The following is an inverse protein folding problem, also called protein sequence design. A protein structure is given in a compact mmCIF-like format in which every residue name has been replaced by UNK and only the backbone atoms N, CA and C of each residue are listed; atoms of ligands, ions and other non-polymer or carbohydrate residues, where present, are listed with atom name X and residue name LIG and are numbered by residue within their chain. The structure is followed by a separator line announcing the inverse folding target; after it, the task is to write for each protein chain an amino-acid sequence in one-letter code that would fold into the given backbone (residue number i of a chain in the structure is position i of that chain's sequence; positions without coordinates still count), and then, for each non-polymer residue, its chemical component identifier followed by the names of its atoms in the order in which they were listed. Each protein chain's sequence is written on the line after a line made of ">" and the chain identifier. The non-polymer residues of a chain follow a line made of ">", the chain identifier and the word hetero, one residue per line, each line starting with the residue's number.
data_IF_590238793371
#
_entry.id   IF_590238793371
#
_cell.length_a   1.000
_cell.length_b   1.000
_cell.length_c   1.000
_cell.angle_alpha   90.00
_cell.angle_beta   90.00
_cell.angle_gamma   90.00
#
_symmetry.space_group_name_H-M   'P 1'
#
loop_
_entity.id
_entity.type
_entity.pdbx_description
1 polymer ?
#
# COMPACT_ATOMS: atom_id res chain seq x y z
N UNK A 1 -17.81 9.63 -21.21
CA UNK A 1 -18.44 8.57 -21.77
C UNK A 1 -19.68 9.28 -22.36
N UNK A 2 -20.15 8.94 -23.46
CA UNK A 2 -21.39 9.97 -24.08
C UNK A 2 -21.73 8.49 -24.64
N UNK A 3 -23.82 8.50 -24.77
CA UNK A 3 -24.48 7.70 -25.29
C UNK A 3 -24.18 7.45 -26.90
N UNK A 4 -23.94 5.94 -27.03
CA UNK A 4 -23.92 6.13 -28.51
C UNK A 4 -22.12 5.18 -28.43
N UNK A 5 -21.74 5.46 -27.68
CA UNK A 5 -20.03 5.73 -27.85
C UNK A 5 -19.79 4.08 -28.20
N UNK A 6 -19.07 3.39 -29.02
CA UNK A 6 -18.40 2.33 -28.74
C UNK A 6 -17.11 2.20 -28.71
N UNK A 7 -16.47 1.22 -27.16
CA UNK A 7 -15.48 1.12 -26.49
C UNK A 7 -14.82 -0.13 -26.98
N UNK A 8 -13.79 -0.23 -27.43
CA UNK A 8 -12.42 -1.44 -27.67
C UNK A 8 -11.67 -1.59 -26.78
N UNK A 9 -11.84 -2.14 -26.31
CA UNK A 9 -10.81 -2.68 -24.68
C UNK A 9 -9.65 -3.40 -25.11
N UNK A 10 -9.72 -4.32 -26.54
CA UNK A 10 -8.56 -5.65 -26.97
C UNK A 10 -8.23 -5.72 -28.08
N UNK A 11 -8.21 -3.40 -28.38
CA UNK A 11 -7.34 -3.63 -30.00
C UNK A 11 -6.14 -3.25 -29.57
N UNK A 12 -5.28 -4.34 -30.30
CA UNK A 12 -3.78 -4.07 -30.49
C UNK A 12 -3.24 -3.16 -29.78
N UNK A 13 -3.61 -1.85 -29.95
CA UNK A 13 -3.59 -0.33 -29.39
C UNK A 13 -3.52 -0.22 -27.71
N UNK A 14 -4.99 -0.68 -27.50
CA UNK A 14 -5.16 -0.30 -26.12
C UNK A 14 -4.35 -1.59 -24.95
N UNK A 15 -4.27 -3.29 -26.18
CA UNK A 15 -3.08 -3.51 -24.82
C UNK A 15 -1.80 -3.29 -25.07
N UNK A 16 -1.03 -2.32 -26.12
CA UNK A 16 0.10 -2.22 -26.10
C UNK A 16 0.12 -1.06 -24.91
N UNK A 17 -0.92 0.06 -24.83
CA UNK A 17 -0.89 1.20 -24.03
C UNK A 17 -0.78 0.82 -22.60
N UNK A 18 -2.05 -1.06 -22.47
CA UNK A 18 -1.91 -0.99 -20.82
C UNK A 18 -0.73 -1.66 -20.54
N UNK A 19 0.21 -2.48 -21.23
CA UNK A 19 1.68 -3.08 -21.19
C UNK A 19 2.54 -1.78 -20.79
N UNK A 20 2.48 -0.49 -21.56
CA UNK A 20 3.28 0.55 -21.30
C UNK A 20 3.19 1.07 -19.52
N UNK A 21 1.67 1.14 -19.37
CA UNK A 21 1.27 1.78 -17.94
C UNK A 21 1.72 0.50 -17.06
N UNK A 22 1.16 -0.70 -17.18
CA UNK A 22 2.33 -1.52 -16.63
C UNK A 22 3.25 -1.34 -15.96
N UNK A 23 4.39 -1.60 -16.82
CA UNK A 23 6.09 -1.08 -17.12
C UNK A 23 6.13 0.03 -16.53
N UNK A 24 5.79 1.51 -16.34
CA UNK A 24 5.53 2.35 -15.69
C UNK A 24 5.71 2.36 -14.07
N UNK A 25 4.33 1.56 -13.93
CA UNK A 25 4.43 1.29 -12.53
C UNK A 25 5.12 0.08 -12.05
N UNK A 26 5.94 -0.63 -13.00
CA UNK A 26 6.82 -1.65 -12.15
C UNK A 26 8.08 -0.99 -12.02
N UNK A 27 8.16 0.39 -13.06
CA UNK A 27 9.62 0.92 -12.59
C UNK A 27 9.38 1.79 -11.17
N UNK A 28 8.20 2.40 -10.59
CA UNK A 28 7.88 2.71 -9.48
C UNK A 28 7.46 1.60 -8.38
N UNK A 29 7.61 0.63 -8.79
CA UNK A 29 7.41 -0.87 -7.34
C UNK A 29 8.58 -1.45 -6.88
N UNK A 30 8.69 -2.01 -6.21
CA UNK A 30 9.82 -2.69 -5.64
C UNK A 30 9.45 -3.75 -5.82
N UNK A 31 9.82 -4.85 -6.84
CA UNK A 31 9.46 -5.89 -7.37
C UNK A 31 9.98 -7.16 -6.43
N UNK A 32 9.91 -6.82 -5.01
CA UNK A 32 10.56 -8.02 -4.49
C UNK A 32 9.28 -9.15 -3.99
N UNK A 33 8.25 -8.92 -4.79
CA UNK A 33 7.20 -10.15 -4.49
C UNK A 33 7.47 -11.32 -3.60
N UNK A 34 8.47 -12.15 -3.22
CA UNK A 34 8.26 -13.24 -2.28
C UNK A 34 8.32 -12.74 -0.80
N UNK A 35 8.72 -11.69 -0.22
CA UNK A 35 8.81 -11.55 0.53
C UNK A 35 7.27 -10.17 1.14
N UNK A 36 6.76 -9.99 0.30
CA UNK A 36 5.73 -9.10 0.00
C UNK A 36 4.51 -9.95 1.05
N UNK A 37 3.45 -8.97 1.81
CA UNK A 37 3.13 -9.65 2.39
C UNK A 37 1.58 -9.73 1.74
N UNK A 38 1.28 -9.25 -0.05
CA UNK A 38 0.62 -9.09 -0.58
C UNK A 38 1.29 -10.62 -1.72
N UNK A 39 1.86 -11.22 -1.74
CA UNK A 39 2.31 -12.49 -2.13
C UNK A 39 1.21 -13.24 -2.62
N UNK A 40 0.96 -13.64 -3.93
CA UNK A 40 -0.16 -14.14 -4.54
C UNK A 40 -1.38 -13.79 -4.08
N UNK A 41 -2.10 -12.60 -3.41
CA UNK A 41 -2.62 -11.99 -3.71
C UNK A 41 -2.38 -10.12 -4.06
N UNK A 42 -1.96 -10.39 -4.95
CA UNK A 42 -1.55 -8.37 -5.29
C UNK A 42 -1.97 -8.63 -6.73
N UNK A 43 -2.81 -7.71 -6.89
CA UNK A 43 -3.96 -7.20 -8.23
C UNK A 43 -2.84 -6.46 -9.08
N UNK A 44 -1.73 -6.23 -8.75
CA UNK A 44 -0.45 -5.45 -9.68
C UNK A 44 -0.20 -6.90 -10.11
N UNK A 45 0.52 -7.42 -9.80
CA UNK A 45 1.12 -8.90 -9.64
C UNK A 45 0.35 -9.82 -10.93
N UNK A 46 -0.97 -10.03 -10.84
CA UNK A 46 -1.82 -10.86 -11.70
C UNK A 46 -2.20 -9.72 -12.94
N UNK A 47 -2.41 -8.23 -12.83
CA UNK A 47 -2.69 -7.48 -14.20
C UNK A 47 -1.07 -7.45 -15.02
N UNK A 48 -0.11 -7.99 -14.57
CA UNK A 48 1.61 -8.37 -14.99
C UNK A 48 1.48 -9.36 -15.55
N UNK A 49 1.07 -10.39 -14.93
CA UNK A 49 0.33 -11.87 -15.71
C UNK A 49 0.03 -12.01 -16.68
N UNK A 50 -1.47 -11.46 -16.37
CA UNK A 50 -2.83 -11.34 -17.44
C UNK A 50 -2.42 -10.68 -18.60
N UNK A 51 -1.36 -9.40 -18.82
CA UNK A 51 -0.95 -8.84 -20.01
C UNK A 51 0.56 -9.34 -20.58
N UNK A 52 0.97 -10.15 -19.69
CA UNK A 52 2.48 -11.20 -19.93
C UNK A 52 3.66 -9.99 -20.04
N UNK A 53 3.71 -9.09 -18.88
CA UNK A 53 4.89 -8.40 -18.64
C UNK A 53 6.05 -9.26 -18.25
N UNK A 54 6.92 -9.44 -18.70
CA UNK A 54 8.61 -10.19 -18.24
C UNK A 54 9.43 -9.85 -18.48
N UNK A 55 9.69 -8.18 -19.05
CA UNK A 55 10.65 -7.62 -18.87
C UNK A 55 9.82 -6.07 -18.79
N UNK A 56 10.51 -5.09 -17.63
CA UNK A 56 10.82 -3.69 -17.45
C UNK A 56 11.56 -3.02 -17.98
N UNK A 57 11.33 -2.27 -19.25
CA UNK A 57 12.38 -1.68 -19.62
C UNK A 57 12.92 -0.29 -18.88
N UNK A 58 11.62 0.42 -17.76
CA UNK A 58 12.10 1.95 -17.21
C UNK A 58 13.47 1.55 -16.48
N UNK A 59 13.79 2.93 -16.27
CA UNK A 59 14.84 2.73 -14.95
C UNK A 59 13.68 2.72 -13.78
N UNK A 60 14.23 2.38 -12.62
CA UNK A 60 13.66 2.29 -11.49
C UNK A 60 13.99 3.61 -10.71
N UNK A 61 12.80 4.14 -10.36
CA UNK A 61 12.75 5.29 -9.54
C UNK A 61 12.06 5.43 -8.61
N UNK A 62 12.53 4.89 -7.33
CA UNK A 62 11.67 5.02 -6.12
C UNK A 62 11.77 6.23 -5.36
N UNK A 63 11.30 6.78 -4.88
CA UNK A 63 11.71 7.75 -3.74
C UNK A 63 11.40 7.11 -2.49
N UNK A 64 12.88 7.06 -1.91
CA UNK A 64 12.79 6.45 -0.55
C UNK A 64 11.93 7.71 0.38
N UNK A 65 10.93 6.72 1.21
CA UNK A 65 10.19 7.51 2.19
C UNK A 65 10.45 7.29 3.77
N UNK A 66 10.75 8.00 4.51
CA UNK A 66 11.23 7.50 5.70
C UNK A 66 9.90 7.45 6.33
N UNK A 67 9.28 6.14 7.00
CA UNK A 67 8.63 5.91 7.88
C UNK A 67 8.82 5.68 9.15
N UNK A 68 7.96 6.24 10.36
CA UNK A 68 8.30 6.08 11.63
C UNK A 68 7.87 4.62 11.88
N UNK A 69 8.27 3.66 12.48
CA UNK A 69 8.29 2.47 12.28
C UNK A 69 7.98 2.18 13.66
N UNK A 70 7.78 2.95 14.71
CA UNK A 70 7.51 2.91 15.93
C UNK A 70 5.19 3.11 16.04
N UNK A 71 5.15 3.43 14.84
CA UNK A 71 3.63 3.25 14.67
C UNK A 71 3.21 2.08 14.19
N UNK A 72 1.83 1.89 14.86
CA UNK A 72 1.29 0.90 14.33
C UNK A 72 0.64 0.21 13.12
N UNK A 73 0.76 1.62 12.18
CA UNK A 73 0.52 1.18 11.09
C UNK A 73 1.77 1.34 10.37
N UNK A 74 2.20 0.53 9.27
CA UNK A 74 3.36 0.70 8.18
C UNK A 74 3.40 1.01 6.97
N UNK A 75 3.99 2.28 6.48
CA UNK A 75 3.98 2.34 5.03
C UNK A 75 5.15 1.85 4.62
N UNK A 76 4.99 1.49 3.44
CA UNK A 76 6.06 1.18 2.10
C UNK A 76 5.66 1.86 0.90
N UNK A 77 6.65 3.51 0.75
CA UNK A 77 6.17 4.32 -0.60
C UNK A 77 6.59 3.32 -1.78
N UNK A 78 7.78 2.70 -1.54
CA UNK A 78 8.17 1.54 -2.46
C UNK A 78 7.32 0.64 -3.59
N UNK A 79 6.71 0.22 -2.21
CA UNK A 79 5.62 -0.59 -3.23
C UNK A 79 4.17 0.27 -3.29
N UNK A 80 3.99 1.61 -3.42
CA UNK A 80 2.89 2.00 -3.76
C UNK A 80 2.50 2.87 -4.94
N UNK A 81 1.24 2.52 -5.74
CA UNK A 81 1.16 2.21 -7.20
C UNK A 81 0.64 3.41 -7.28
N UNK A 82 0.51 4.61 -6.41
CA UNK A 82 -0.45 5.66 -6.38
C UNK A 82 -2.28 5.44 -6.44
N UNK A 83 -3.06 4.51 -6.12
CA UNK A 83 -4.29 4.91 -6.36
C UNK A 83 -5.11 5.29 -5.88
N UNK A 84 -4.84 5.56 -4.67
CA UNK A 84 -5.55 6.34 -3.64
C UNK A 84 -6.79 6.00 -3.06
N UNK A 85 -6.72 4.58 -2.82
CA UNK A 85 -7.73 3.84 -2.37
C UNK A 85 -7.33 4.15 -0.59
N UNK A 86 -6.76 4.09 -0.21
CA UNK A 86 -6.50 4.82 1.05
C UNK A 86 -6.68 5.72 1.82
N UNK A 87 -6.63 6.64 0.69
CA UNK A 87 -7.56 8.33 1.43
C UNK A 87 -8.59 8.01 0.70
N UNK A 88 -9.64 7.28 -0.32
CA UNK A 88 -10.76 7.52 -0.76
C UNK A 88 -11.72 6.82 0.29
N UNK A 89 -11.26 5.58 1.31
CA UNK A 89 -12.00 5.22 2.65
C UNK A 89 -11.78 5.73 3.42
N UNK A 90 -10.88 6.29 3.69
CA UNK A 90 -10.97 7.20 5.08
C UNK A 90 -11.59 8.37 4.91
N UNK A 91 -11.73 8.66 3.70
CA UNK A 91 -12.21 10.08 3.39
C UNK A 91 -13.75 9.77 3.50
N UNK A 92 -14.28 8.77 2.93
CA UNK A 92 -15.41 9.15 1.87
C UNK A 92 -16.66 8.02 3.01
N UNK A 93 -15.49 6.94 3.87
CA UNK A 93 -16.27 5.70 4.50
C UNK A 93 -15.98 6.01 6.09
N UNK A 94 -14.70 6.49 6.31
CA UNK A 94 -14.62 6.76 7.84
C UNK A 94 -14.27 7.98 7.88
N UNK A 95 -15.10 9.19 7.41
CA UNK A 95 -14.89 10.56 7.69
C UNK A 95 -13.45 11.05 8.92
N UNK A 96 -12.45 10.29 8.68
CA UNK A 96 -11.32 10.26 9.49
C UNK A 96 -10.26 11.35 8.72
N UNK A 97 -10.20 11.24 7.60
CA UNK A 97 -9.37 12.33 7.07
C UNK A 97 -7.79 12.25 6.77
N UNK A 98 -7.42 10.85 7.78
CA UNK A 98 -5.95 10.18 7.76
C UNK A 98 -4.84 10.38 6.57
N UNK A 99 -5.13 10.63 5.15
CA UNK A 99 -4.36 10.35 4.55
C UNK A 99 -4.77 11.50 3.48
N UNK A 100 -3.94 11.83 3.16
CA UNK A 100 -3.72 12.99 1.37
C UNK A 100 -2.70 12.24 1.16
N UNK A 101 -2.97 13.30 -0.27
CA UNK A 101 -2.02 13.29 -1.63
C UNK A 101 -1.25 14.43 -1.20
N UNK A 102 0.49 14.22 -1.54
CA UNK A 102 1.38 15.87 -1.67
C UNK A 102 1.92 15.51 -3.02
N UNK A 103 2.53 16.39 -3.36
CA UNK A 103 3.31 16.25 -4.23
C UNK A 103 2.57 16.37 -5.33
N UNK A 104 3.24 16.63 -7.09
CA UNK A 104 2.60 16.48 -8.12
C UNK A 104 3.26 16.11 -9.23
N UNK A 105 2.77 15.00 -10.12
CA UNK A 105 3.54 14.46 -11.21
C UNK A 105 4.20 13.16 -11.17
N UNK A 106 5.53 13.02 -11.08
CA UNK A 106 6.21 11.01 -10.24
C UNK A 106 6.51 11.67 -9.05
N UNK A 107 6.20 12.92 -8.47
CA UNK A 107 6.59 13.22 -6.99
C UNK A 107 5.32 13.04 -6.03
N UNK A 108 3.99 12.26 -7.28
CA UNK A 108 2.55 12.32 -6.13
C UNK A 108 2.79 11.21 -4.97
N UNK A 109 2.97 11.63 -3.92
CA UNK A 109 2.79 10.21 -2.61
C UNK A 109 1.24 10.32 -2.02
N UNK A 110 1.12 9.36 -1.50
CA UNK A 110 -0.04 9.09 -0.39
C UNK A 110 0.80 9.52 1.12
N UNK A 111 0.53 10.67 1.76
CA UNK A 111 1.51 10.54 3.22
C UNK A 111 0.13 10.95 4.21
N UNK A 112 0.25 10.78 5.62
CA UNK A 112 -0.23 11.58 6.38
C UNK A 112 -0.55 12.65 6.06
N UNK A 113 -2.28 13.19 6.66
CA UNK A 113 -2.69 15.08 6.11
C UNK A 113 -2.00 16.01 7.55
N UNK A 114 -1.25 15.04 8.35
CA UNK A 114 -1.25 15.30 10.31
C UNK A 114 0.84 15.27 9.62
N UNK A 115 1.33 16.37 10.69
CA UNK A 115 2.98 16.36 10.26
C UNK A 115 3.63 15.16 11.17
N UNK A 116 4.43 14.60 10.78
CA UNK A 116 5.23 12.33 11.42
C UNK A 116 6.36 13.24 11.91
N UNK A 117 6.34 14.58 12.47
CA UNK A 117 7.69 14.69 12.82
C UNK A 117 7.70 14.65 14.17
N UNK A 118 8.26 13.45 15.16
CA UNK A 118 7.74 13.09 16.66
C UNK A 118 7.05 12.57 16.87
N UNK A 119 5.62 12.17 16.55
CA UNK A 119 4.74 11.28 16.95
C UNK A 119 3.23 12.00 15.88
N UNK A 120 2.47 10.65 15.73
CA UNK A 120 1.45 10.32 14.92
C UNK A 120 0.24 11.20 15.97
N UNK A 121 0.03 12.60 15.03
CA UNK A 121 -0.74 13.91 15.42
C UNK A 121 -2.32 12.25 15.83
N UNK A 122 -2.69 12.11 17.05
CA UNK A 122 -3.81 10.72 16.53
C UNK A 122 -5.39 11.28 16.16
N UNK A 123 -5.26 11.62 15.30
CA UNK A 123 -6.54 11.79 14.07
C UNK A 123 -6.49 10.68 13.51
N UNK A 124 -6.01 9.32 13.42
CA UNK A 124 -5.75 8.49 12.99
C UNK A 124 -7.19 6.85 13.65
N UNK A 125 -7.80 6.58 13.47
CA UNK A 125 -8.48 6.02 13.91
C UNK A 125 -8.14 4.68 14.40
N UNK A 126 -7.17 4.17 13.82
CA UNK A 126 -5.98 2.81 13.82
C UNK A 126 -7.35 1.94 13.11
N UNK A 127 -8.28 1.95 12.10
CA UNK A 127 -9.55 0.99 12.06
C UNK A 127 -8.98 -0.17 11.27
N UNK A 128 -7.99 -0.17 10.49
CA UNK A 128 -6.98 -0.81 9.74
C UNK A 128 -7.59 -0.36 8.10
N UNK A 129 -8.84 0.11 7.50
CA UNK A 129 -9.50 -0.22 6.33
C UNK A 129 -8.58 0.17 5.31
N UNK A 130 -7.68 1.26 5.41
CA UNK A 130 -6.29 1.71 4.09
C UNK A 130 -5.44 0.50 4.03
N UNK A 131 -5.27 -0.51 5.39
CA UNK A 131 -4.61 -2.21 4.86
C UNK A 131 -5.32 -2.76 3.97
N UNK A 132 -6.55 -3.22 4.38
CA UNK A 132 -7.46 -4.11 3.63
C UNK A 132 -7.46 -3.57 2.16
N UNK A 133 -7.43 -2.22 2.15
CA UNK A 133 -8.15 -1.77 0.56
C UNK A 133 -6.71 -1.83 -0.04
N UNK A 134 -5.68 -1.50 0.42
CA UNK A 134 -4.26 -1.51 -0.03
C UNK A 134 -3.64 -2.66 -1.04
N UNK A 135 -4.04 -2.02 -2.47
CA UNK A 135 -3.76 -3.57 -3.59
C UNK A 135 -2.37 -4.10 -3.59
N UNK A 136 -1.25 -3.70 -3.09
CA UNK A 136 0.16 -4.36 -3.07
C UNK A 136 0.95 -3.59 -1.85
N UNK A 137 0.27 -3.92 -0.26
CA UNK A 137 0.97 -4.66 0.36
C UNK A 137 1.97 -2.97 0.71
N UNK A 138 1.75 -1.87 0.64
CA UNK A 138 2.31 -0.50 0.80
C UNK A 138 1.74 -0.18 2.45
N UNK A 139 0.66 -0.51 2.68
CA UNK A 139 0.18 -0.15 3.91
C UNK A 139 0.03 -1.75 4.82
N UNK A 140 0.72 -1.88 5.93
CA UNK A 140 0.80 -3.32 6.79
C UNK A 140 0.84 -2.47 8.26
N UNK A 141 -0.03 -3.60 9.01
CA UNK A 141 0.29 -3.27 10.26
C UNK A 141 1.36 -3.66 10.67
N UNK A 142 1.97 -2.96 11.88
CA UNK A 142 3.27 -3.48 12.46
C UNK A 142 3.61 -4.71 13.24
N UNK A 143 4.24 -6.11 12.44
CA UNK A 143 4.68 -6.94 13.06
C UNK A 143 5.50 -6.99 14.58
N UNK A 144 4.52 -7.26 15.67
CA UNK A 144 5.38 -7.56 16.79
C UNK A 144 5.18 -8.77 17.30
N UNK A 145 5.39 -9.64 16.49
CA UNK A 145 5.52 -10.85 16.81
C UNK A 145 7.08 -11.27 17.34
N UNK A 146 7.69 -11.10 17.12
CA UNK A 146 9.43 -11.19 17.77
C UNK A 146 9.57 -11.05 19.36
N UNK A 147 9.02 -9.45 19.19
CA UNK A 147 8.72 -8.59 20.54
C UNK A 147 8.28 -9.68 21.93
N UNK A 148 6.86 -9.99 21.00
CA UNK A 148 6.10 -11.32 21.94
C UNK A 148 6.79 -12.60 22.25
N UNK A 149 7.75 -13.05 21.55
CA UNK A 149 8.49 -14.41 21.43
C UNK A 149 9.65 -13.93 22.76
N UNK A 150 10.48 -13.26 22.13
CA UNK A 150 11.31 -12.41 23.36
C UNK A 150 10.74 -12.69 24.88
N UNK A 151 9.42 -11.64 24.87
CA UNK A 151 9.38 -11.51 26.59
C UNK A 151 8.16 -12.87 26.99
N UNK A 152 8.16 -14.10 25.99
CA UNK A 152 7.73 -15.26 26.35
C UNK A 152 9.41 -16.18 26.83
N UNK A 153 10.12 -15.69 25.84
CA UNK A 153 11.74 -16.46 26.33
C UNK A 153 12.21 -16.22 27.81
N UNK A 154 11.50 -14.43 28.07
CA UNK A 154 12.38 -13.90 29.10
C UNK A 154 12.03 -14.71 30.69
N UNK A 155 12.57 -15.96 31.32
CA UNK A 155 11.96 -16.05 32.51
C UNK A 155 11.81 -14.74 33.53
N UNK A 156 12.71 -13.90 33.36
CA UNK A 156 11.75 -12.98 34.37
C UNK A 156 10.62 -12.28 34.22
N UNK A 157 9.81 -12.27 33.28
CA UNK A 157 8.62 -11.87 32.86
C UNK A 157 7.12 -12.84 32.64
N UNK A 158 6.24 -12.13 33.47
CA UNK A 158 4.74 -12.94 32.83
C UNK A 158 3.93 -12.89 32.04
N UNK A 159 3.93 -13.21 30.66
CA UNK A 159 3.04 -12.71 29.47
C UNK A 159 1.64 -13.00 30.02
N UNK A 160 1.25 -12.22 29.84
CA UNK A 160 -0.42 -12.13 30.05
C UNK A 160 -1.44 -12.22 28.65
N UNK A 161 -2.07 -12.82 27.89
CA UNK A 161 -3.09 -12.46 26.81
C UNK A 161 -4.33 -12.12 27.23
N UNK A 162 -5.15 -10.94 26.80
CA UNK A 162 -6.07 -10.64 27.11
C UNK A 162 -6.86 -10.41 25.91
N UNK A 163 -8.54 -10.87 25.80
CA UNK A 163 -8.46 -10.77 24.65
C UNK A 163 -10.04 -10.37 24.86
N UNK A 164 -10.61 -9.19 24.09
CA UNK A 164 -11.94 -8.55 24.52
C UNK A 164 -13.09 -9.60 23.98
N UNK A 165 -14.22 -9.22 24.58
CA UNK A 165 -15.43 -10.23 24.35
C UNK A 165 -15.58 -10.14 23.47
N UNK A 166 -15.68 -8.95 22.48
CA UNK A 166 -16.62 -9.02 21.11
C UNK A 166 -16.16 -9.25 20.01
N UNK A 167 -14.48 -10.39 19.97
CA UNK A 167 -13.96 -10.55 18.66
C UNK A 167 -14.60 -12.08 18.45
#
# INVERSE_FOLDING_TARGET
>A
VEEGMEINTRSARVIEARRINLQLLMAQHDQNCLSCVRSENCKLQQLCNDENITIQPFEKDFEPFEWNTSWTLIRDASKCVKCMRCVSICDQVQANHAWTIKGTGKRTTVAPSFNTEGAPDMRCALCGQCITHCPTGALTARDDCDKVFDAIADESKTVVVQIAPSV
#
